data_IF_597814875158
#
_entry.id   IF_597814875158
#
_cell.length_a   1.000
_cell.length_b   1.000
_cell.length_c   1.000
_cell.angle_alpha   90.00
_cell.angle_beta   90.00
_cell.angle_gamma   90.00
#
_symmetry.space_group_name_H-M   'P 1'
#
loop_
_entity.id
_entity.type
_entity.pdbx_description
1 polymer ?
#
# COMPACT_ATOMS: atom_id res chain seq x y z
N UNK A 1 -21.69 -2.38 26.37
CA UNK A 1 -20.84 -1.06 26.64
C UNK A 1 -20.23 -0.86 25.25
N UNK A 2 -20.55 0.01 24.19
CA UNK A 2 -20.03 0.31 23.06
C UNK A 2 -19.33 1.51 23.25
N UNK A 3 -17.71 0.81 23.36
CA UNK A 3 -16.70 2.14 23.20
C UNK A 3 -17.01 2.72 21.74
N UNK A 4 -17.05 4.11 21.82
CA UNK A 4 -16.90 4.94 21.01
C UNK A 4 -16.23 4.81 20.27
N UNK A 5 -15.75 3.51 19.19
CA UNK A 5 -14.82 3.38 17.83
C UNK A 5 -14.62 4.46 17.29
N UNK A 6 -13.78 5.20 17.51
CA UNK A 6 -13.36 6.65 16.55
C UNK A 6 -13.61 6.17 14.57
N UNK A 7 -14.75 7.07 14.31
CA UNK A 7 -14.82 6.58 12.93
C UNK A 7 -13.67 7.39 11.95
N UNK A 8 -12.80 8.38 12.22
CA UNK A 8 -11.72 8.50 11.83
C UNK A 8 -10.62 8.64 12.45
N UNK A 9 -9.91 8.15 12.10
CA UNK A 9 -8.42 7.43 12.39
C UNK A 9 -7.46 8.34 11.74
N UNK A 10 -6.52 8.84 12.31
CA UNK A 10 -5.71 10.10 11.68
C UNK A 10 -4.33 9.65 12.47
N UNK A 11 -3.24 9.16 11.42
CA UNK A 11 -1.95 8.85 12.04
C UNK A 11 -1.00 10.01 11.99
N UNK A 12 -1.44 11.31 11.97
CA UNK A 12 -0.92 12.07 12.10
C UNK A 12 -1.23 13.64 12.73
N UNK A 13 -0.44 14.50 13.37
CA UNK A 13 -0.45 15.72 13.73
C UNK A 13 -0.14 16.99 12.75
N UNK A 14 -1.24 17.52 12.24
CA UNK A 14 -0.71 18.82 11.29
C UNK A 14 -0.04 20.02 12.62
N UNK A 15 0.90 20.48 12.32
CA UNK A 15 0.70 22.28 13.19
C UNK A 15 0.08 22.95 13.13
N UNK A 16 0.17 24.14 13.67
CA UNK A 16 -0.62 25.64 13.29
C UNK A 16 -0.80 25.94 11.67
N UNK A 17 0.49 25.99 10.85
CA UNK A 17 0.83 26.46 9.70
C UNK A 17 0.76 25.20 8.73
N UNK A 18 0.29 25.61 7.54
CA UNK A 18 -0.30 24.84 6.60
C UNK A 18 1.37 24.43 5.40
N UNK A 19 2.38 24.69 5.88
CA UNK A 19 3.54 24.18 5.06
C UNK A 19 5.04 23.05 5.69
N UNK A 20 4.18 22.84 7.15
CA UNK A 20 5.07 21.78 7.66
C UNK A 20 4.64 20.46 6.80
N UNK A 21 5.61 19.67 7.10
CA UNK A 21 5.40 17.72 6.72
C UNK A 21 4.40 17.24 8.41
N UNK A 22 3.38 16.71 8.20
CA UNK A 22 2.60 16.43 9.06
C UNK A 22 3.87 15.18 10.31
N UNK A 23 3.57 15.49 11.36
CA UNK A 23 4.11 14.86 12.58
C UNK A 23 3.56 12.96 12.76
N UNK A 24 4.66 12.69 12.83
CA UNK A 24 3.47 11.08 13.41
C UNK A 24 3.00 11.55 14.77
N UNK A 25 1.80 10.74 14.93
CA UNK A 25 0.98 10.37 16.52
C UNK A 25 0.41 9.63 16.69
N UNK A 26 0.89 8.85 17.73
CA UNK A 26 1.70 9.62 19.00
C UNK A 26 2.99 9.44 18.48
N UNK A 27 3.83 10.43 19.30
CA UNK A 27 5.41 10.64 18.90
C UNK A 27 5.93 8.76 19.17
N UNK A 28 5.48 8.62 19.60
CA UNK A 28 6.27 7.17 20.08
C UNK A 28 5.13 5.86 19.19
N UNK A 29 6.64 4.87 18.83
CA UNK A 29 5.59 3.84 18.15
C UNK A 29 4.70 3.13 19.20
N UNK A 30 3.67 2.62 19.25
CA UNK A 30 2.51 2.07 19.46
C UNK A 30 2.16 0.70 18.91
N UNK A 31 2.28 -0.39 19.33
CA UNK A 31 2.32 -2.08 18.39
C UNK A 31 0.80 -2.22 19.10
N UNK A 32 -0.03 -2.44 18.12
CA UNK A 32 -0.94 -3.46 17.29
C UNK A 32 -0.75 -4.91 16.88
N UNK A 33 -0.75 -5.97 17.37
CA UNK A 33 -0.96 -7.14 17.12
C UNK A 33 -2.02 -8.06 17.26
N UNK A 34 -3.15 -7.56 16.55
CA UNK A 34 -4.36 -8.00 16.77
C UNK A 34 -5.40 -8.17 15.41
N UNK A 35 -6.42 -8.57 15.12
CA UNK A 35 -7.08 -8.88 14.04
C UNK A 35 -7.94 -7.86 13.39
N UNK A 36 -7.51 -6.16 14.12
CA UNK A 36 -8.37 -5.23 13.26
C UNK A 36 -7.29 -4.27 13.17
N UNK A 37 -6.38 -4.36 13.20
CA UNK A 37 -5.04 -3.62 13.13
C UNK A 37 -4.20 -4.23 11.93
N UNK A 38 -3.72 -3.36 10.99
CA UNK A 38 -2.18 -4.10 10.20
C UNK A 38 -1.20 -4.55 11.42
N UNK A 39 -0.66 -6.07 10.87
CA UNK A 39 0.45 -6.56 12.01
C UNK A 39 1.64 -5.60 11.09
N UNK A 40 2.29 -5.08 12.04
CA UNK A 40 3.17 -4.46 11.35
C UNK A 40 4.84 -4.63 11.11
N UNK A 41 5.71 -4.87 10.44
CA UNK A 41 6.87 -5.49 10.45
C UNK A 41 7.66 -5.10 11.27
N UNK A 42 7.37 -3.88 12.12
CA UNK A 42 8.57 -3.61 13.20
C UNK A 42 7.56 -3.99 14.59
N UNK A 43 7.04 -4.72 14.56
CA UNK A 43 6.04 -5.14 15.79
C UNK A 43 7.15 -6.42 16.65
N UNK A 44 7.36 -6.11 17.40
CA UNK A 44 8.07 -7.30 18.38
C UNK A 44 7.59 -8.82 18.30
N UNK A 45 6.22 -9.22 18.35
CA UNK A 45 5.74 -10.07 17.67
C UNK A 45 5.94 -10.83 15.90
N UNK A 46 6.21 -9.60 14.93
CA UNK A 46 6.98 -10.09 14.14
C UNK A 46 8.37 -11.45 14.16
N UNK A 47 7.85 -12.45 14.13
CA UNK A 47 8.83 -13.57 14.78
C UNK A 47 9.71 -13.99 13.44
N UNK A 48 10.95 -14.39 13.35
CA UNK A 48 11.41 -15.13 12.20
C UNK A 48 12.27 -16.10 13.21
N UNK A 49 12.54 -17.53 12.29
CA UNK A 49 13.65 -19.07 12.32
C UNK A 49 14.55 -18.59 11.78
N UNK A 50 15.57 -18.10 12.23
CA UNK A 50 17.22 -18.02 11.80
C UNK A 50 18.00 -18.90 12.74
N UNK A 51 18.91 -20.34 11.58
CA UNK A 51 19.21 -21.13 12.49
C UNK A 51 18.79 -22.01 13.46
N UNK A 52 17.55 -22.34 13.73
CA UNK A 52 16.56 -22.55 13.99
C UNK A 52 16.27 -22.49 15.59
N UNK A 53 16.79 -20.88 15.69
CA UNK A 53 16.88 -19.81 16.80
C UNK A 53 15.27 -18.56 16.34
N UNK A 54 14.43 -19.30 16.89
CA UNK A 54 13.18 -17.65 17.32
C UNK A 54 14.15 -16.30 17.53
N UNK A 55 13.96 -15.13 16.52
CA UNK A 55 14.76 -14.07 16.62
C UNK A 55 13.23 -13.19 16.26
N UNK A 56 13.53 -11.26 16.33
CA UNK A 56 12.87 -10.83 16.12
C UNK A 56 12.97 -10.68 14.41
N UNK A 57 12.14 -11.06 13.53
CA UNK A 57 12.05 -10.31 12.32
C UNK A 57 12.31 -9.28 12.08
N UNK A 58 12.31 -7.91 12.73
CA UNK A 58 12.56 -6.71 12.72
C UNK A 58 14.38 -6.84 12.69
N UNK A 59 15.25 -7.21 13.08
CA UNK A 59 15.98 -7.37 13.60
C UNK A 59 16.79 -7.80 12.16
N UNK A 60 16.56 -8.85 11.77
CA UNK A 60 17.12 -9.44 10.79
C UNK A 60 16.64 -8.44 9.06
N UNK A 61 15.67 -7.97 9.10
CA UNK A 61 14.85 -6.59 8.30
C UNK A 61 16.44 -5.57 8.12
N UNK A 62 16.41 -4.89 9.77
CA UNK A 62 17.28 -3.60 9.84
C UNK A 62 18.58 -4.52 9.45
N UNK A 63 19.11 -5.37 9.61
CA UNK A 63 20.68 -6.11 9.89
C UNK A 63 20.44 -5.93 7.83
N UNK A 64 19.75 -6.24 7.32
CA UNK A 64 20.35 -6.57 5.38
C UNK A 64 20.31 -5.04 4.68
N UNK A 65 18.81 -4.56 5.49
CA UNK A 65 18.27 -3.26 4.78
C UNK A 65 19.62 -1.98 4.87
N UNK A 66 20.44 -1.83 6.06
CA UNK A 66 21.24 -1.51 6.76
C UNK A 66 22.61 -1.47 5.70
N UNK A 67 22.56 -2.37 4.88
CA UNK A 67 23.81 -2.84 3.89
C UNK A 67 23.48 -2.52 2.70
N UNK A 68 24.53 -2.06 1.91
CA UNK A 68 24.42 -1.41 0.52
C UNK A 68 23.70 -2.32 0.10
N UNK A 69 22.41 -1.46 -0.67
CA UNK A 69 21.99 -2.36 -1.89
C UNK A 69 22.09 -1.38 -3.18
N UNK A 70 22.75 -2.06 -3.98
CA UNK A 70 23.31 -1.19 -5.56
C UNK A 70 22.64 -2.31 -6.70
N UNK A 71 22.10 -3.24 -6.50
CA UNK A 71 22.07 -4.01 -7.36
C UNK A 71 20.26 -4.84 -7.14
N UNK A 72 19.72 -5.10 -8.69
CA UNK A 72 18.87 -6.00 -8.25
C UNK A 72 19.48 -7.60 -7.52
N UNK A 73 20.84 -7.93 -7.28
CA UNK A 73 20.95 -9.04 -6.59
C UNK A 73 20.85 -8.87 -5.23
N UNK A 74 21.91 -7.62 -4.99
CA UNK A 74 21.65 -7.55 -3.25
C UNK A 74 20.07 -6.84 -3.14
N UNK A 75 19.57 -6.55 -3.77
CA UNK A 75 18.24 -6.36 -3.37
C UNK A 75 17.20 -7.50 -3.38
N UNK A 76 17.65 -8.72 -4.01
CA UNK A 76 16.81 -10.29 -3.88
C UNK A 76 17.83 -10.75 -2.75
N UNK A 77 18.93 -10.87 -2.27
CA UNK A 77 19.69 -11.21 -1.38
C UNK A 77 19.01 -10.63 -0.26
N UNK A 78 18.86 -9.50 0.43
CA UNK A 78 18.06 -8.79 1.34
C UNK A 78 16.96 -9.64 1.52
N UNK A 79 15.97 -9.36 0.66
CA UNK A 79 14.06 -9.66 0.82
C UNK A 79 14.20 -11.14 0.95
N UNK A 80 15.16 -12.25 0.35
CA UNK A 80 15.16 -13.50 0.55
C UNK A 80 15.32 -14.28 1.70
N UNK A 81 16.18 -13.07 2.71
CA UNK A 81 17.24 -13.14 3.89
C UNK A 81 15.69 -13.56 4.78
N UNK A 82 14.85 -12.88 5.04
CA UNK A 82 13.72 -12.49 6.40
C UNK A 82 12.47 -13.47 5.18
N UNK A 83 12.56 -13.75 3.91
CA UNK A 83 11.54 -14.14 3.40
C UNK A 83 11.67 -15.63 3.00
N UNK A 84 13.23 -16.44 3.31
CA UNK A 84 13.27 -17.74 3.05
C UNK A 84 12.76 -19.03 2.17
N UNK A 85 11.18 -18.93 3.02
CA UNK A 85 10.45 -20.16 2.59
C UNK A 85 10.30 -19.76 0.75
N UNK A 86 10.19 -18.78 0.73
CA UNK A 86 10.12 -18.05 -0.79
C UNK A 86 11.15 -17.79 -2.03
N UNK A 87 12.89 -17.74 -0.78
CA UNK A 87 13.73 -17.85 -1.89
C UNK A 87 14.38 -18.76 -3.19
N UNK A 88 13.40 -19.98 -2.98
CA UNK A 88 13.51 -20.41 -4.26
C UNK A 88 12.89 -19.93 -5.56
N UNK A 89 11.45 -19.36 -5.38
CA UNK A 89 10.27 -19.34 -5.93
C UNK A 89 10.68 -17.37 -6.55
N UNK A 90 11.04 -16.88 -5.82
CA UNK A 90 11.14 -15.44 -5.57
C UNK A 90 12.29 -14.60 -6.35
N UNK A 91 12.11 -14.92 -7.62
CA UNK A 91 13.17 -14.13 -8.28
C UNK A 91 13.11 -12.35 -8.76
N UNK A 92 13.77 -12.01 -9.26
CA UNK A 92 13.97 -10.69 -9.36
C UNK A 92 14.11 -9.98 -11.22
N UNK A 93 13.60 -10.59 -11.73
CA UNK A 93 13.86 -10.73 -13.57
C UNK A 93 13.32 -9.49 -13.64
N UNK A 94 12.09 -8.96 -13.78
CA UNK A 94 11.13 -7.86 -13.95
C UNK A 94 12.27 -6.30 -13.23
N UNK A 95 12.39 -6.81 -12.17
CA UNK A 95 13.30 -5.47 -11.21
C UNK A 95 14.24 -5.35 -12.11
N UNK A 96 15.32 -6.75 -12.61
CA UNK A 96 16.49 -6.81 -12.79
C UNK A 96 16.37 -5.57 -14.78
N UNK A 97 15.35 -6.05 -15.36
CA UNK A 97 14.94 -5.33 -16.67
C UNK A 97 14.78 -4.28 -16.49
N UNK A 98 13.82 -3.63 -15.35
CA UNK A 98 13.45 -2.07 -14.85
C UNK A 98 14.68 -1.24 -14.92
N UNK A 99 15.57 -1.98 -14.08
CA UNK A 99 16.92 -1.25 -13.82
C UNK A 99 18.22 -1.25 -14.81
N UNK A 100 17.91 -2.09 -16.09
CA UNK A 100 18.70 -2.02 -17.71
C UNK A 100 17.83 -0.80 -18.04
N UNK A 101 16.44 -0.95 -18.17
CA UNK A 101 16.44 0.69 -18.98
C UNK A 101 16.36 2.01 -18.22
N UNK A 102 16.62 1.78 -16.82
CA UNK A 102 16.76 2.85 -16.03
C UNK A 102 17.70 3.06 -15.06
N UNK A 103 18.72 2.85 -15.32
CA UNK A 103 19.63 2.77 -14.48
C UNK A 103 20.04 3.58 -13.58
N UNK A 104 19.40 5.20 -13.89
CA UNK A 104 19.08 6.34 -12.54
C UNK A 104 18.64 5.96 -11.89
N UNK A 105 17.47 4.70 -11.59
CA UNK A 105 17.05 4.53 -10.12
C UNK A 105 17.71 3.37 -9.57
N UNK A 106 19.24 2.74 -9.80
CA UNK A 106 19.45 1.89 -9.01
C UNK A 106 19.71 2.56 -7.59
N UNK A 107 20.12 3.85 -7.41
CA UNK A 107 20.14 4.56 -6.19
C UNK A 107 19.04 4.70 -5.15
N UNK A 108 17.93 4.33 -5.94
CA UNK A 108 16.66 4.57 -5.29
C UNK A 108 16.37 3.80 -4.42
N UNK A 109 16.74 2.25 -4.33
CA UNK A 109 16.77 0.70 -3.81
C UNK A 109 17.75 1.08 -2.52
N UNK A 110 18.61 1.67 -2.47
CA UNK A 110 18.92 2.13 -0.80
C UNK A 110 18.10 3.26 -0.14
N UNK A 111 17.59 4.15 -1.13
CA UNK A 111 17.15 5.10 -0.35
C UNK A 111 15.24 5.00 -0.29
N UNK A 112 15.22 3.26 -0.68
CA UNK A 112 13.84 2.79 -0.33
C UNK A 112 13.99 2.09 0.76
N UNK A 113 15.03 1.38 0.96
CA UNK A 113 15.38 0.60 1.90
C UNK A 113 14.92 1.31 3.90
N UNK A 114 16.23 2.56 3.72
CA UNK A 114 16.41 3.50 4.44
C UNK A 114 15.06 4.49 4.91
N UNK A 115 14.05 4.65 3.69
CA UNK A 115 12.73 5.10 4.01
C UNK A 115 12.07 3.52 4.82
N UNK A 116 11.97 2.69 4.24
CA UNK A 116 11.16 1.44 5.11
C UNK A 116 11.69 0.92 6.64
N UNK A 117 13.00 1.38 7.12
CA UNK A 117 13.17 1.10 8.17
C UNK A 117 13.06 2.34 9.08
N UNK A 118 12.53 3.41 8.64
CA UNK A 118 11.97 4.32 9.16
C UNK A 118 10.48 4.01 9.41
N UNK A 119 9.85 2.97 9.23
CA UNK A 119 8.58 2.33 9.82
C UNK A 119 8.10 2.82 11.32
N UNK A 120 9.34 2.15 12.11
CA UNK A 120 8.48 2.47 14.13
C UNK A 120 8.65 4.37 14.34
N UNK A 121 9.46 5.02 13.21
CA UNK A 121 9.18 6.18 13.51
C UNK A 121 8.15 7.26 12.74
N UNK A 122 7.52 6.78 11.45
CA UNK A 122 7.21 7.46 10.81
C UNK A 122 5.42 7.15 10.78
N UNK A 123 5.47 5.61 11.41
CA UNK A 123 3.35 5.06 11.58
C UNK A 123 3.29 4.54 13.05
N UNK A 124 3.78 5.19 13.99
CA UNK A 124 3.75 5.47 15.06
C UNK A 124 2.51 4.57 16.18
N UNK A 125 1.22 5.14 15.75
CA UNK A 125 0.08 4.50 15.23
C UNK A 125 -0.23 3.34 14.71
N UNK A 126 -1.19 2.40 15.33
CA UNK A 126 -1.53 1.36 15.26
C UNK A 126 -3.01 1.72 13.80
N UNK A 127 -2.49 1.24 12.54
CA UNK A 127 -3.24 0.97 11.42
C UNK A 127 -4.46 0.25 11.24
N UNK A 128 -5.23 1.09 11.32
CA UNK A 128 -7.04 0.15 11.78
C UNK A 128 -7.00 -0.52 10.33
N UNK A 129 -7.60 -1.99 10.32
CA UNK A 129 -8.06 -2.67 9.41
C UNK A 129 -9.82 -2.26 8.62
N UNK A 130 -9.61 -1.50 7.50
CA UNK A 130 -11.13 -1.25 6.86
C UNK A 130 -11.97 -2.42 6.33
N UNK A 131 -12.29 -3.04 7.88
CA UNK A 131 -13.17 -4.19 7.25
C UNK A 131 -14.52 -4.39 6.85
N UNK A 132 -15.09 -5.77 6.32
CA UNK A 132 -16.26 -5.47 5.54
C UNK A 132 -17.53 -5.09 6.96
N UNK A 133 -18.33 -4.37 5.95
CA UNK A 133 -19.51 -3.45 7.09
C UNK A 133 -19.28 -2.89 8.42
N UNK A 134 -18.10 -2.25 8.19
CA UNK A 134 -17.65 -1.31 8.66
C UNK A 134 -17.32 -0.04 8.24
N UNK A 135 -18.10 0.79 8.57
CA UNK A 135 -17.63 2.49 8.39
C UNK A 135 -16.36 3.04 9.17
N UNK A 136 -15.86 3.18 8.37
CA UNK A 136 -14.60 3.49 8.84
C UNK A 136 -13.70 4.67 7.90
N UNK A 137 -13.10 5.91 8.21
CA UNK A 137 -11.78 6.49 7.77
C UNK A 137 -10.68 6.68 8.54
N UNK A 138 -9.73 6.42 7.52
CA UNK A 138 -7.84 6.55 7.73
C UNK A 138 -7.64 7.73 7.10
N UNK A 139 -6.74 8.86 7.79
CA UNK A 139 -6.26 9.31 7.13
C UNK A 139 -4.50 9.54 7.44
N UNK A 140 -3.74 9.44 6.48
CA UNK A 140 -2.85 9.16 6.31
C UNK A 140 -1.45 10.68 5.85
N UNK A 141 -0.17 10.97 6.60
CA UNK A 141 0.34 11.42 5.19
C UNK A 141 1.11 11.10 4.79
N UNK A 142 1.38 11.38 3.35
CA UNK A 142 1.68 10.77 2.20
C UNK A 142 3.29 10.42 2.58
N UNK A 143 4.01 10.94 3.28
CA UNK A 143 5.22 10.31 3.86
C UNK A 143 5.50 9.09 4.20
N UNK A 144 4.26 8.82 5.28
CA UNK A 144 3.58 7.84 5.94
C UNK A 144 3.25 6.25 4.73
N UNK A 145 2.28 7.22 3.69
CA UNK A 145 2.16 6.33 2.45
C UNK A 145 3.38 5.80 2.04
N UNK A 146 4.69 6.35 1.94
CA UNK A 146 5.82 6.13 1.26
C UNK A 146 6.54 5.22 2.26
N UNK A 147 6.62 5.41 3.49
CA UNK A 147 6.93 4.59 4.27
C UNK A 147 6.33 2.89 3.98
N UNK A 148 4.81 3.24 4.18
CA UNK A 148 4.39 1.69 4.12
C UNK A 148 4.60 0.78 2.85
N UNK A 149 4.64 1.88 1.18
CA UNK A 149 4.82 1.43 0.11
C UNK A 149 6.51 1.23 -0.02
N UNK A 150 7.12 1.48 0.72
CA UNK A 150 8.87 1.10 0.83
C UNK A 150 8.75 -0.39 1.41
N UNK A 151 8.01 -0.53 2.79
CA UNK A 151 8.13 -1.56 3.21
C UNK A 151 7.81 -2.43 2.56
N UNK A 152 6.27 -2.93 1.45
CA UNK A 152 5.83 -3.16 0.66
C UNK A 152 6.61 -3.56 -0.77
N UNK A 153 7.38 -2.86 -1.24
CA UNK A 153 8.56 -2.60 -1.76
C UNK A 153 9.52 -3.83 -1.70
N UNK A 154 9.95 -3.62 -0.24
CA UNK A 154 10.57 -4.75 0.22
C UNK A 154 10.08 -6.11 0.95
N UNK A 155 9.07 -5.76 0.61
CA UNK A 155 7.65 -7.36 0.80
C UNK A 155 8.40 -7.73 2.48
N UNK A 156 7.80 -6.58 2.85
CA UNK A 156 8.34 -6.87 4.90
C UNK A 156 7.22 -7.14 5.56
N UNK A 157 6.23 -6.85 4.94
CA UNK A 157 4.60 -7.36 5.92
C UNK A 157 4.39 -8.60 6.15
N UNK A 158 4.57 -8.63 7.28
CA UNK A 158 4.45 -10.44 7.93
C UNK A 158 2.86 -11.04 7.32
N UNK A 159 3.03 -12.33 7.42
CA UNK A 159 1.87 -12.90 6.84
C UNK A 159 0.58 -12.50 5.82
N UNK A 160 1.30 -11.80 4.73
CA UNK A 160 0.62 -11.36 3.77
C UNK A 160 1.35 -12.07 2.63
N UNK A 161 2.00 -12.89 2.57
CA UNK A 161 2.40 -14.14 1.33
C UNK A 161 1.84 -14.96 0.82
N UNK A 162 1.15 -15.58 1.98
CA UNK A 162 0.20 -16.86 2.30
C UNK A 162 -1.11 -16.50 0.92
N UNK A 163 -1.81 -17.16 0.06
CA UNK A 163 -2.67 -16.89 -0.52
C UNK A 163 -3.76 -17.96 -0.04
N UNK A 164 -3.75 -18.59 0.55
CA UNK A 164 -4.44 -19.99 1.32
C UNK A 164 -5.83 -19.40 1.45
N UNK A 165 -6.92 -20.25 1.32
CA UNK A 165 -8.39 -20.01 1.77
C UNK A 165 -8.36 -19.55 3.37
N UNK A 166 -7.54 -20.38 3.69
CA UNK A 166 -7.66 -20.06 5.55
C UNK A 166 -6.40 -19.52 6.15
N UNK A 167 -5.96 -18.06 5.49
CA UNK A 167 -5.14 -17.28 5.78
C UNK A 167 -5.76 -16.35 6.22
N UNK A 168 -4.98 -15.58 7.54
CA UNK A 168 -5.50 -15.09 8.16
C UNK A 168 -5.71 -13.44 7.12
N UNK A 169 -5.82 -13.07 6.44
CA UNK A 169 -5.90 -12.19 5.50
C UNK A 169 -6.16 -12.61 3.95
N UNK A 170 -7.02 -13.68 4.21
CA UNK A 170 -7.91 -14.10 2.29
C UNK A 170 -8.33 -13.46 2.00
N UNK A 171 -8.98 -12.26 3.08
CA UNK A 171 -10.14 -11.43 2.46
C UNK A 171 -9.12 -10.51 2.11
N UNK A 172 -8.34 -9.89 1.99
CA UNK A 172 -7.73 -8.66 1.80
C UNK A 172 -7.28 -8.76 0.42
N UNK A 173 -6.69 -7.81 0.36
CA UNK A 173 -5.88 -7.86 -1.24
C UNK A 173 -4.12 -8.00 -0.68
N UNK A 174 -3.16 -8.64 -1.67
CA UNK A 174 -1.63 -8.72 -1.34
C UNK A 174 -1.02 -7.25 -1.72
N UNK A 175 -0.46 -6.99 -0.74
CA UNK A 175 0.14 -5.83 -0.38
C UNK A 175 1.70 -6.08 -0.84
N UNK A 176 2.55 -6.82 -0.83
CA UNK A 176 4.03 -7.31 -0.63
C UNK A 176 4.09 -7.36 -2.42
N UNK A 177 5.32 -6.66 -3.03
CA UNK A 177 5.47 -6.27 -4.45
C UNK A 177 5.86 -7.33 -5.11
N UNK A 178 6.71 -8.55 -4.11
CA UNK A 178 7.13 -9.88 -4.64
C UNK A 178 6.87 -10.70 -5.75
N UNK A 179 5.30 -10.71 -6.14
CA UNK A 179 4.69 -10.91 -7.10
C UNK A 179 5.07 -10.03 -8.16
N UNK A 180 5.54 -9.35 -8.64
CA UNK A 180 5.50 -7.83 -9.27
C UNK A 180 7.26 -7.77 -9.72
N UNK A 181 7.77 -8.16 -8.64
CA UNK A 181 9.13 -8.11 -9.45
C UNK A 181 9.91 -10.28 -10.07
N UNK A 182 9.01 -10.88 -9.59
CA UNK A 182 8.77 -12.41 -10.04
C UNK A 182 8.61 -12.24 -11.92
N UNK A 183 9.39 -12.83 -12.94
CA UNK A 183 9.11 -13.73 -13.76
C UNK A 183 8.57 -14.93 -13.88
N UNK A 184 7.38 -15.10 -14.90
CA UNK A 184 7.51 -16.40 -14.99
C UNK A 184 8.29 -17.63 -15.73
N UNK A 185 9.63 -17.68 -15.92
CA UNK A 185 10.28 -18.03 -17.02
C UNK A 185 10.63 -16.88 -18.66
N UNK A 186 9.79 -15.92 -18.40
CA UNK A 186 10.28 -14.82 -19.16
C UNK A 186 9.92 -13.37 -18.44
N UNK A 187 10.22 -12.20 -19.16
CA UNK A 187 10.28 -10.93 -18.31
C UNK A 187 8.54 -10.40 -18.90
N UNK A 188 8.37 -10.02 -17.45
CA UNK A 188 6.69 -9.35 -18.72
C UNK A 188 6.93 -7.95 -18.35
N UNK A 189 6.53 -7.52 -19.81
CA UNK A 189 7.12 -6.01 -20.03
C UNK A 189 5.99 -4.99 -19.12
N UNK A 190 4.88 -5.84 -19.31
CA UNK A 190 3.69 -4.87 -17.95
C UNK A 190 4.11 -4.88 -17.06
N UNK A 191 4.86 -5.73 -16.29
CA UNK A 191 5.59 -5.64 -14.45
C UNK A 191 6.77 -4.78 -14.77
N UNK A 192 7.71 -4.64 -16.02
CA UNK A 192 8.90 -3.88 -15.88
C UNK A 192 8.62 -2.10 -16.08
N UNK A 193 7.12 -2.29 -16.47
CA UNK A 193 6.96 -0.49 -16.71
C UNK A 193 5.97 -0.13 -15.72
N UNK A 194 5.45 -1.23 -14.94
CA UNK A 194 4.68 -0.69 -14.02
C UNK A 194 6.15 -0.69 -12.19
N UNK A 195 7.01 -1.31 -12.65
CA UNK A 195 8.50 -1.20 -11.46
C UNK A 195 8.58 0.36 -11.93
N UNK A 196 9.28 0.37 -13.18
CA UNK A 196 9.59 1.62 -13.61
C UNK A 196 8.63 2.92 -13.14
N UNK A 197 7.31 2.62 -13.19
CA UNK A 197 6.36 3.67 -12.52
C UNK A 197 6.63 3.81 -10.71
N UNK A 198 6.65 2.82 -10.14
CA UNK A 198 6.55 3.20 -8.84
C UNK A 198 8.15 3.57 -8.60
N UNK A 199 9.29 3.33 -8.92
CA UNK A 199 10.26 4.11 -8.71
C UNK A 199 10.66 5.01 -9.00
N UNK A 200 9.50 5.66 -10.13
CA UNK A 200 9.11 7.30 -10.64
C UNK A 200 8.83 7.69 -9.38
N UNK A 201 7.93 7.37 -8.52
CA UNK A 201 7.48 7.45 -7.67
C UNK A 201 8.18 8.14 -6.10
N UNK A 202 9.16 6.79 -5.99
CA UNK A 202 9.84 7.46 -5.01
C UNK A 202 10.98 7.83 -4.87
N UNK A 203 11.37 8.14 -6.74
CA UNK A 203 12.38 9.39 -7.25
C UNK A 203 11.46 11.11 -6.57
N UNK A 204 10.57 11.07 -6.83
CA UNK A 204 10.04 12.32 -6.86
C UNK A 204 9.66 12.50 -4.64
N UNK A 205 9.13 11.26 -4.43
CA UNK A 205 9.26 11.14 -2.81
C UNK A 205 10.53 11.73 -2.40
N UNK A 206 11.66 11.55 -2.63
CA UNK A 206 13.66 11.54 -2.41
C UNK A 206 14.20 12.59 -3.56
N UNK A 207 12.99 13.60 -4.27
CA UNK A 207 12.96 14.96 -4.63
C UNK A 207 14.02 16.23 -3.74
N UNK A 208 14.92 17.13 -4.28
CA UNK A 208 15.41 18.39 -3.83
C UNK A 208 14.23 18.99 -3.04
N UNK A 209 13.10 19.24 -3.57
CA UNK A 209 11.95 19.96 -2.47
C UNK A 209 11.45 19.07 -1.09
N UNK A 210 11.88 17.89 -0.72
CA UNK A 210 11.61 17.70 -0.11
C UNK A 210 10.46 16.16 -0.18
N UNK A 211 10.09 15.41 0.68
CA UNK A 211 9.16 14.75 0.84
C UNK A 211 7.77 15.46 0.87
N UNK A 212 6.49 14.88 0.15
CA UNK A 212 5.12 15.30 -0.35
C UNK A 212 4.61 15.51 0.75
N UNK A 213 4.05 16.77 1.39
CA UNK A 213 3.05 17.19 2.95
C UNK A 213 1.92 17.39 3.40
N UNK A 214 1.43 16.63 1.60
CA UNK A 214 0.00 16.44 1.94
C UNK A 214 -0.33 15.63 2.64
N UNK A 215 -1.99 15.33 2.67
CA UNK A 215 -2.42 14.08 3.39
C UNK A 215 -3.57 13.28 2.59
N UNK A 216 -3.82 11.93 2.78
CA UNK A 216 -4.66 11.70 1.95
C UNK A 216 -5.34 10.52 2.96
N UNK A 217 -7.12 10.32 2.63
CA UNK A 217 -8.01 9.70 3.82
C UNK A 217 -8.49 8.65 2.59
N UNK A 218 -8.60 7.15 3.96
CA UNK A 218 -9.39 6.65 2.94
C UNK A 218 -10.49 5.63 3.56
N UNK A 219 -11.56 5.72 2.94
CA UNK A 219 -13.26 6.13 3.51
C UNK A 219 -13.46 4.77 3.16
N UNK A 220 -13.95 3.99 4.13
CA UNK A 220 -15.05 3.05 3.74
C UNK A 220 -16.20 2.99 4.09
N UNK A 221 -17.54 3.22 3.13
CA UNK A 221 -18.57 3.50 3.30
C UNK A 221 -19.64 1.98 3.53
N UNK A 222 -20.62 1.91 3.92
CA UNK A 222 -21.42 0.85 3.75
C UNK A 222 -22.67 1.22 3.84
N UNK A 223 -23.97 1.64 2.82
CA UNK A 223 -25.21 1.75 2.70
C UNK A 223 -26.00 0.62 3.10
N UNK A 224 -26.37 1.01 3.92
CA UNK A 224 -27.17 0.07 4.96
C UNK A 224 -29.00 0.21 4.31
N UNK A 225 -29.38 1.17 4.16
CA UNK A 225 -30.69 1.48 3.30
C UNK A 225 -30.48 2.01 1.71
N UNK A 226 -30.80 0.94 1.05
CA UNK A 226 -30.65 1.70 -0.56
C UNK A 226 -31.88 2.51 -1.01
N UNK A 227 -31.83 3.15 -1.77
CA UNK A 227 -32.78 4.09 -1.99
C UNK A 227 -34.12 3.38 -3.22
N UNK A 228 -35.02 3.49 -2.51
CA UNK A 228 -36.32 2.60 -3.36
C UNK A 228 -36.44 3.47 -4.73
N UNK A 229 -35.72 3.09 -5.93
CA UNK A 229 -35.59 3.24 -7.19
C UNK A 229 -37.17 3.23 -8.16
N UNK A 230 -38.21 2.57 -7.55
CA UNK A 230 -39.38 2.46 -8.50
C UNK A 230 -40.23 3.97 -7.37
N UNK A 231 -39.78 4.16 -6.56
CA UNK A 231 -40.68 5.58 -6.40
C UNK A 231 -39.66 6.59 -6.40
N UNK A 232 -38.87 6.63 -6.87
CA UNK A 232 -37.92 8.00 -7.50
C UNK A 232 -38.66 8.82 -8.31
N UNK A 233 -38.40 10.21 -8.41
CA UNK A 233 -39.51 11.00 -9.09
C UNK A 233 -38.28 11.84 -9.51
N UNK A 234 -37.14 11.29 -9.25
CA UNK A 234 -35.56 12.46 -9.59
C UNK A 234 -35.69 12.48 -11.11
N UNK A 235 -35.71 13.45 -12.11
CA UNK A 235 -35.31 13.00 -13.50
C UNK A 235 -34.07 12.69 -13.77
N UNK A 236 -33.48 12.10 -14.57
CA UNK A 236 -32.10 11.40 -15.01
C UNK A 236 -31.44 12.69 -15.70
N UNK A 237 -32.08 13.46 -16.48
CA UNK A 237 -32.13 14.66 -17.23
C UNK A 237 -31.85 16.17 -16.49
N UNK A 238 -31.98 16.09 -15.17
CA UNK A 238 -31.74 17.02 -13.73
C UNK A 238 -30.36 17.06 -13.55
N UNK A 239 -29.04 16.33 -14.03
CA UNK A 239 -27.90 16.25 -13.85
C UNK A 239 -27.41 16.75 -15.30
N UNK A 240 -26.33 17.42 -15.48
CA UNK A 240 -25.47 17.97 -15.94
C UNK A 240 -24.83 16.86 -16.80
N UNK A 241 -25.29 16.43 -18.14
CA UNK A 241 -24.08 15.25 -18.22
C UNK A 241 -23.50 15.50 -19.77
N UNK A 242 -22.30 15.05 -19.99
CA UNK A 242 -21.57 15.45 -20.98
C UNK A 242 -20.66 14.13 -21.28
N UNK A 243 -20.36 13.50 -22.35
CA UNK A 243 -19.57 12.56 -22.88
C UNK A 243 -18.18 13.36 -23.82
N UNK A 244 -17.32 12.68 -23.54
CA UNK A 244 -16.24 13.13 -24.59
C UNK A 244 -15.28 11.40 -25.01
N UNK A 245 -15.59 11.27 -25.82
CA UNK A 245 -14.67 10.18 -26.74
C UNK A 245 -12.96 10.40 -26.85
N UNK A 246 -12.18 11.36 -26.39
CA UNK A 246 -11.06 12.14 -26.39
C UNK A 246 -10.40 11.83 -25.05
N UNK A 247 -11.39 12.12 -24.16
CA UNK A 247 -10.82 12.69 -21.91
C UNK A 247 -11.02 11.76 -21.63
N UNK A 248 -9.48 10.86 -20.95
CA UNK A 248 -9.76 9.95 -20.22
C UNK A 248 -10.39 10.35 -18.29
N UNK A 249 -10.88 9.70 -17.75
CA UNK A 249 -11.26 10.78 -16.20
C UNK A 249 -10.08 11.37 -15.32
N UNK A 250 -8.97 10.54 -15.17
CA UNK A 250 -7.70 11.20 -14.78
C UNK A 250 -7.47 12.65 -15.87
N UNK A 251 -7.84 13.04 -16.80
CA UNK A 251 -7.59 14.42 -17.67
C UNK A 251 -8.38 15.30 -17.34
N UNK A 252 -9.60 15.25 -16.35
CA UNK A 252 -10.66 15.59 -16.20
C UNK A 252 -9.88 16.82 -15.18
N UNK A 253 -10.24 18.10 -15.52
CA UNK A 253 -9.63 18.83 -14.72
C UNK A 253 -10.91 19.35 -13.62
N UNK A 254 -10.46 19.81 -12.39
CA UNK A 254 -11.81 20.68 -11.41
C UNK A 254 -11.61 19.68 -10.01
N UNK A 255 -12.81 19.58 -9.27
CA UNK A 255 -13.16 18.74 -8.05
C UNK A 255 -14.15 17.51 -8.34
N UNK A 256 -14.62 16.63 -9.58
CA UNK A 256 -14.66 16.00 -9.57
C UNK A 256 -14.77 14.55 -8.89
N UNK A 257 -15.30 13.86 -8.62
CA UNK A 257 -15.49 12.32 -7.99
C UNK A 257 -15.08 11.42 -9.02
N UNK A 258 -13.86 11.00 -9.19
CA UNK A 258 -13.23 10.33 -10.10
C UNK A 258 -13.72 9.14 -9.81
N UNK A 259 -14.13 8.02 -10.72
CA UNK A 259 -14.84 6.60 -10.67
C UNK A 259 -13.28 5.71 -10.50
N UNK A 260 -13.46 4.96 -10.17
CA UNK A 260 -12.12 3.84 -10.25
C UNK A 260 -12.95 2.50 -10.89
N UNK A 261 -12.97 2.32 -11.78
CA UNK A 261 -13.42 0.76 -12.22
C UNK A 261 -12.88 -0.32 -11.60
N UNK A 262 -13.33 -1.16 -10.33
CA UNK A 262 -12.87 -2.23 -9.95
C UNK A 262 -14.02 -3.26 -10.38
N UNK A 263 -13.60 -4.44 -10.76
CA UNK A 263 -14.16 -5.81 -11.16
C UNK A 263 -14.37 -5.83 -9.58
N UNK A 264 -15.29 -6.48 -8.51
CA UNK A 264 -15.66 -7.11 -7.56
C UNK A 264 -16.07 -8.09 -8.52
N UNK A 265 -15.20 -9.26 -8.01
CA UNK A 265 -16.17 -10.55 -8.42
C UNK A 265 -17.42 -10.94 -8.17
N UNK A 266 -18.06 -10.18 -6.82
CA UNK A 266 -18.91 -10.26 -6.35
C UNK A 266 -20.51 -9.39 -7.06
N UNK A 267 -19.92 -8.77 -7.81
CA UNK A 267 -21.01 -7.64 -8.75
C UNK A 267 -22.39 -8.86 -9.54
N UNK A 268 -23.30 -9.24 -9.06
CA UNK A 268 -24.08 -9.52 -9.77
C UNK A 268 -24.35 -8.77 -10.66
N UNK A 269 -24.33 -8.86 -12.05
CA UNK A 269 -24.33 -9.15 -13.39
C UNK A 269 -26.17 -8.22 -13.10
N UNK A 270 -26.16 -6.65 -13.15
CA UNK A 270 -27.19 -6.29 -13.66
C UNK A 270 -27.99 -6.10 -15.26
N UNK A 271 -28.61 -7.31 -15.48
CA UNK A 271 -29.01 -7.92 -16.61
C UNK A 271 -29.94 -6.50 -16.76
N UNK A 272 -29.90 -5.23 -17.73
CA UNK A 272 -30.56 -4.97 -18.04
C UNK A 272 -31.51 -5.55 -19.26
N UNK A 273 -32.70 -5.99 -19.19
CA UNK A 273 -33.58 -6.74 -20.47
C UNK A 273 -33.65 -5.87 -20.80
N UNK A 274 -33.97 -4.99 -22.30
CA UNK A 274 -34.41 -4.50 -23.05
C UNK A 274 -36.25 -4.87 -23.31
N UNK A 275 -36.64 -3.73 -23.73
CA UNK A 275 -38.10 -4.30 -23.72
C UNK A 275 -38.37 -4.64 -25.39
#
# INVERSE_FOLDING_TARGET
MGGNETLDVRLYETGHSWNHIPQPTPAVFVDAWDKDHVKMPCSPRSLYVENKVSVRRWDVIQRVLSQKIDSATAFQIAVNTYNNRYARTWNVDCLSAALRQRPDFVPLLQKIADLALKAPDLVTQPVPLLRQNKERSLSLSQLQIACLLANAFYSTFPRRNATGVNSEYSDFPTINFSSLFCGTGYTDESNVEKIICLLHYFSRVFDKDGPPSGTVTFTRRCLHSPPDFSVSEVLVGSIPFGVSSSCLIEDTQGTALHVSCRLSINAMPIYLSNP
#
